data_IF_951738299318
#
_entry.id   IF_951738299318
#
_cell.length_a   1.000
_cell.length_b   1.000
_cell.length_c   1.000
_cell.angle_alpha   90.00
_cell.angle_beta   90.00
_cell.angle_gamma   90.00
#
_symmetry.space_group_name_H-M   'P 1'
#
loop_
_entity.id
_entity.type
_entity.pdbx_description
1 polymer ?
#
# COMPACT_ATOMS: atom_id res chain seq x y z
N UNK A 1 6.66 -7.24 16.58
CA UNK A 1 7.42 -7.05 15.31
C UNK A 1 6.49 -5.62 14.75
N UNK A 2 7.76 -4.98 15.37
CA UNK A 2 7.25 -3.48 14.38
C UNK A 2 6.32 -3.22 13.54
N UNK A 3 4.94 -2.43 13.49
CA UNK A 3 4.33 -2.01 12.27
C UNK A 3 4.86 -0.79 12.08
N UNK A 4 5.36 -0.63 10.34
CA UNK A 4 5.77 0.28 9.84
C UNK A 4 4.31 1.83 9.51
N UNK A 5 4.72 2.47 10.40
CA UNK A 5 3.19 3.42 10.18
C UNK A 5 3.59 4.62 9.74
N UNK A 6 3.25 5.43 8.90
CA UNK A 6 3.06 6.55 8.28
C UNK A 6 3.48 8.23 9.09
N UNK A 7 3.42 7.81 10.32
CA UNK A 7 3.82 8.67 11.08
C UNK A 7 5.53 8.76 11.94
N UNK A 8 5.64 7.69 11.89
CA UNK A 8 7.59 6.84 11.75
C UNK A 8 8.33 7.30 10.85
N UNK A 9 7.72 6.78 9.72
CA UNK A 9 8.29 6.99 8.37
C UNK A 9 8.93 8.36 8.02
N UNK A 10 7.35 9.08 8.32
CA UNK A 10 8.03 10.49 7.85
C UNK A 10 8.14 11.53 8.97
N UNK A 11 8.52 10.64 10.31
CA UNK A 11 8.92 11.76 11.54
C UNK A 11 9.61 12.65 11.19
N UNK A 12 10.85 12.82 10.19
CA UNK A 12 11.82 13.58 10.07
C UNK A 12 11.46 15.04 9.10
N UNK A 13 10.44 14.73 8.09
CA UNK A 13 9.99 15.12 6.75
C UNK A 13 8.47 16.19 7.29
N UNK A 14 8.24 17.27 8.05
CA UNK A 14 7.31 18.21 8.34
C UNK A 14 6.53 18.31 6.78
N UNK A 15 5.30 17.88 6.49
CA UNK A 15 4.23 17.79 5.63
C UNK A 15 3.03 18.93 5.73
N UNK A 16 2.98 18.79 6.94
CA UNK A 16 2.07 20.45 7.89
C UNK A 16 2.55 21.15 8.56
N UNK A 17 2.33 22.66 8.52
CA UNK A 17 3.04 23.44 9.13
C UNK A 17 1.51 24.01 10.27
N UNK A 18 0.48 23.27 9.84
CA UNK A 18 -0.39 23.95 10.70
C UNK A 18 -2.16 23.15 10.18
N UNK A 19 -2.70 22.59 11.36
CA UNK A 19 -4.05 21.63 11.36
C UNK A 19 -5.19 23.07 10.92
N UNK A 20 -5.57 23.35 9.30
CA UNK A 20 -6.78 23.58 9.05
C UNK A 20 -7.38 22.96 8.41
N UNK A 21 -8.80 23.60 8.27
CA UNK A 21 -9.85 22.68 7.22
C UNK A 21 -9.82 21.72 6.64
N UNK A 22 -8.51 21.96 5.76
CA UNK A 22 -8.22 20.91 4.85
C UNK A 22 -7.82 19.70 5.43
N UNK A 23 -6.88 19.74 6.61
CA UNK A 23 -6.38 18.63 7.25
C UNK A 23 -7.66 18.47 7.93
N UNK A 24 -8.70 18.61 8.59
CA UNK A 24 -9.80 17.88 9.31
C UNK A 24 -10.72 17.28 8.93
N UNK A 25 -10.66 18.19 6.95
CA UNK A 25 -11.71 17.32 5.92
C UNK A 25 -11.13 15.91 5.25
N UNK A 26 -10.26 16.04 5.64
CA UNK A 26 -9.13 15.04 4.83
C UNK A 26 -9.24 14.03 5.65
N UNK A 27 -9.36 13.93 7.20
CA UNK A 27 -9.24 12.83 7.76
C UNK A 27 -10.23 12.70 8.31
N UNK A 28 -11.39 13.44 8.44
CA UNK A 28 -12.97 13.09 8.04
C UNK A 28 -13.71 12.07 7.21
N UNK A 29 -12.84 12.33 6.03
CA UNK A 29 -12.92 11.88 4.87
C UNK A 29 -12.32 10.41 4.40
N UNK A 30 -11.11 10.35 4.85
CA UNK A 30 -10.52 9.28 4.85
C UNK A 30 -11.16 7.80 6.35
N UNK A 31 -11.73 8.71 7.37
CA UNK A 31 -12.07 7.95 7.77
C UNK A 31 -13.43 7.34 7.82
N UNK A 32 -14.04 8.24 7.24
CA UNK A 32 -15.38 7.24 5.96
C UNK A 32 -15.25 6.54 5.26
N UNK A 33 -14.46 6.34 5.04
CA UNK A 33 -13.93 6.03 3.55
C UNK A 33 -13.68 4.32 4.40
N UNK A 34 -12.82 4.22 5.46
CA UNK A 34 -12.71 2.69 6.27
C UNK A 34 -14.06 2.46 6.77
N UNK A 35 -14.39 3.47 7.62
CA UNK A 35 -15.56 3.21 8.14
C UNK A 35 -17.49 2.77 7.01
N UNK A 36 -17.22 3.25 6.06
CA UNK A 36 -18.44 2.75 5.19
C UNK A 36 -18.09 2.12 4.08
N UNK A 37 -17.02 1.66 3.62
CA UNK A 37 -16.56 1.65 2.71
C UNK A 37 -15.81 0.43 2.32
N UNK A 38 -14.57 0.01 3.58
CA UNK A 38 -13.47 -0.93 3.71
C UNK A 38 -14.07 -1.68 4.84
N UNK A 39 -15.01 -1.49 5.52
CA UNK A 39 -15.12 -1.91 7.25
C UNK A 39 -16.40 -1.50 7.81
N UNK A 40 -17.38 -1.57 7.09
CA UNK A 40 -18.81 -1.51 7.99
C UNK A 40 -19.38 -2.23 8.67
N UNK A 41 -19.37 -1.52 10.07
CA UNK A 41 -19.59 -2.44 11.51
C UNK A 41 -20.98 -2.66 11.81
N UNK A 42 -22.04 -1.95 11.44
CA UNK A 42 -23.15 -2.87 11.55
C UNK A 42 -23.68 -3.43 9.94
N UNK A 43 -24.80 -4.09 10.00
CA UNK A 43 -25.28 -4.65 9.20
C UNK A 43 -26.71 -3.89 9.02
N UNK A 44 -27.06 -4.04 7.37
CA UNK A 44 -28.56 -3.63 7.07
C UNK A 44 -29.18 -3.34 8.49
N UNK A 45 -29.39 -4.06 9.21
CA UNK A 45 -30.87 -4.09 10.33
C UNK A 45 -30.05 -3.58 11.58
N UNK A 46 -28.84 -2.76 11.81
CA UNK A 46 -28.20 -1.82 12.85
C UNK A 46 -27.53 -2.67 13.58
N UNK A 47 -27.16 -4.03 13.26
CA UNK A 47 -26.64 -5.65 14.19
C UNK A 47 -25.02 -5.46 13.93
N UNK A 48 -24.17 -5.39 15.55
CA UNK A 48 -22.59 -5.17 14.57
C UNK A 48 -22.56 -6.51 14.38
N UNK A 49 -21.60 -6.43 12.80
CA UNK A 49 -20.70 -7.34 12.44
C UNK A 49 -19.32 -8.02 13.33
N UNK A 50 -19.91 -9.37 13.92
CA UNK A 50 -18.62 -9.43 14.67
C UNK A 50 -17.16 -9.51 13.99
N UNK A 51 -17.28 -10.26 12.54
CA UNK A 51 -15.70 -9.85 12.01
C UNK A 51 -15.28 -8.28 11.67
N UNK A 52 -16.56 -7.03 11.63
CA UNK A 52 -16.08 -5.74 11.64
C UNK A 52 -15.66 -5.52 12.93
N UNK A 53 -16.15 -5.97 14.14
CA UNK A 53 -15.61 -5.72 15.78
C UNK A 53 -14.16 -6.42 15.69
N UNK A 54 -13.83 -7.31 15.14
CA UNK A 54 -12.39 -8.14 15.63
C UNK A 54 -11.31 -7.08 14.63
N UNK A 55 -11.64 -6.80 13.38
CA UNK A 55 -11.03 -6.05 12.20
C UNK A 55 -10.79 -4.25 13.47
N UNK A 56 -11.57 -3.84 13.55
CA UNK A 56 -11.31 -2.52 14.55
C UNK A 56 -11.27 -2.51 16.10
N UNK A 57 -11.12 -3.66 16.69
CA UNK A 57 -10.12 -3.71 17.52
C UNK A 57 -8.56 -4.03 17.09
N UNK A 58 -8.40 -5.13 16.25
CA UNK A 58 -6.74 -5.46 15.31
C UNK A 58 -6.39 -3.67 15.00
N UNK A 59 -7.08 -2.91 14.35
CA UNK A 59 -6.83 -2.00 14.39
C UNK A 59 -6.61 -1.02 15.47
N UNK A 60 -7.35 -1.03 16.28
CA UNK A 60 -6.88 -0.01 17.51
C UNK A 60 -5.32 -0.40 18.22
N UNK A 61 -5.67 -2.13 18.51
CA UNK A 61 -4.31 -2.47 19.04
C UNK A 61 -2.92 -2.07 18.53
N UNK A 62 -3.09 -2.50 17.21
CA UNK A 62 -1.38 -2.43 16.04
C UNK A 62 -1.47 -0.80 16.74
N UNK A 63 -1.91 -0.01 15.80
CA UNK A 63 -1.96 1.41 15.93
C UNK A 63 -1.59 1.96 17.53
N UNK A 64 -2.26 1.80 18.63
CA UNK A 64 -2.22 2.60 19.92
C UNK A 64 -0.67 1.63 20.28
N UNK A 65 -0.10 0.60 20.03
CA UNK A 65 1.04 -0.27 20.16
C UNK A 65 2.24 0.64 19.80
N UNK A 66 2.41 1.31 18.51
CA UNK A 66 3.28 1.66 17.78
C UNK A 66 3.23 2.76 18.28
N UNK A 67 1.85 4.04 18.68
CA UNK A 67 2.08 5.40 19.36
C UNK A 67 2.42 5.15 20.74
N UNK A 68 3.01 3.64 21.43
CA UNK A 68 2.78 3.73 22.57
C UNK A 68 2.00 3.94 23.37
N UNK A 69 0.34 3.90 23.02
CA UNK A 69 -0.97 4.03 23.59
C UNK A 69 -1.28 2.37 23.92
N UNK A 70 -2.31 2.73 25.47
CA UNK A 70 -2.88 1.67 25.96
C UNK A 70 -4.72 1.33 24.78
N UNK A 71 -4.89 2.45 24.12
CA UNK A 71 -6.21 2.55 23.27
C UNK A 71 -6.02 3.53 22.47
N UNK A 72 -6.48 3.71 21.30
CA UNK A 72 -6.46 5.20 20.54
C UNK A 72 -7.09 6.14 21.42
N UNK A 73 -8.38 5.95 21.98
CA UNK A 73 -9.06 6.64 22.76
C UNK A 73 -9.64 6.20 23.84
N UNK A 74 -10.13 7.08 24.75
CA UNK A 74 -10.61 6.06 25.84
C UNK A 74 -12.11 5.20 25.74
N UNK A 75 -11.60 4.21 26.20
CA UNK A 75 -12.78 3.31 25.68
C UNK A 75 -14.26 2.84 26.48
N UNK A 76 -14.40 4.18 27.48
CA UNK A 76 -15.05 4.03 28.16
C UNK A 76 -16.51 5.68 28.53
N UNK A 77 -16.97 5.76 29.33
CA UNK A 77 -17.59 7.07 28.71
C UNK A 77 -18.61 6.95 30.27
N UNK A 78 -18.56 8.10 30.91
CA UNK A 78 -19.17 8.14 32.27
C UNK A 78 -19.77 9.67 32.41
N UNK A 79 -21.08 9.99 32.79
CA UNK A 79 -21.71 11.11 32.96
C UNK A 79 -22.98 11.43 33.59
N UNK A 80 -23.46 11.95 34.02
CA UNK A 80 -24.71 11.92 34.94
C UNK A 80 -25.86 12.99 34.32
N UNK A 81 -27.16 11.91 33.90
CA UNK A 81 -28.17 12.15 33.35
C UNK A 81 -29.11 12.38 34.77
N UNK A 82 -30.04 13.55 34.14
CA UNK A 82 -31.12 13.49 35.15
C UNK A 82 -32.42 12.66 34.67
N UNK A 83 -32.65 12.09 35.66
CA UNK A 83 -34.14 11.37 35.49
C UNK A 83 -35.30 11.55 36.76
N UNK A 84 -36.13 11.99 36.35
CA UNK A 84 -37.17 12.59 37.75
C UNK A 84 -36.85 13.51 38.81
N UNK A 85 -35.51 14.21 38.24
CA UNK A 85 -35.44 15.23 38.81
C UNK A 85 -34.04 15.41 39.85
N UNK A 86 -33.61 13.53 40.00
CA UNK A 86 -32.55 12.98 40.26
C UNK A 86 -31.45 13.17 39.56
N UNK A 87 -30.16 13.03 39.70
CA UNK A 87 -28.93 12.75 38.79
C UNK A 87 -28.42 11.09 39.33
N UNK A 88 -28.67 10.48 38.48
CA UNK A 88 -28.21 9.31 37.97
C UNK A 88 -27.01 9.26 37.21
N UNK A 89 -25.97 8.46 37.55
CA UNK A 89 -24.49 8.29 36.97
C UNK A 89 -24.85 7.02 35.96
N UNK A 90 -24.86 7.40 34.66
CA UNK A 90 -24.30 6.59 33.48
C UNK A 90 -23.11 6.14 33.10
N UNK A 91 -22.92 4.99 32.91
CA UNK A 91 -21.46 4.77 32.40
C UNK A 91 -21.46 3.17 31.54
N UNK A 92 -20.76 3.29 30.32
CA UNK A 92 -20.32 2.29 29.76
C UNK A 92 -19.21 2.17 29.16
N UNK A 93 -18.93 1.45 28.15
CA UNK A 93 -17.76 1.26 26.94
C UNK A 93 -18.07 1.73 25.56
N UNK A 94 -17.63 2.14 25.02
CA UNK A 94 -17.78 2.62 23.78
C UNK A 94 -17.07 1.45 22.51
N UNK A 95 -17.63 1.51 21.73
CA UNK A 95 -17.48 0.33 20.62
C UNK A 95 -15.87 0.65 19.57
N UNK A 96 -15.33 -0.33 19.42
CA UNK A 96 -13.68 0.32 19.27
C UNK A 96 -14.08 0.69 17.94
N UNK A 97 -15.16 0.86 16.71
CA UNK A 97 -15.45 1.88 15.77
C UNK A 97 -15.34 2.99 16.17
N UNK A 98 -15.93 3.59 17.49
CA UNK A 98 -15.93 4.69 18.25
C UNK A 98 -14.70 5.12 18.80
N UNK A 99 -14.03 4.08 19.56
CA UNK A 99 -12.84 4.62 19.92
C UNK A 99 -11.79 5.15 19.36
N UNK A 100 -11.70 4.51 17.30
CA UNK A 100 -10.93 4.74 16.72
C UNK A 100 -11.64 6.27 16.09
N UNK A 101 -13.13 6.06 15.88
CA UNK A 101 -13.00 7.34 15.17
C UNK A 101 -13.21 8.88 15.76
N UNK A 102 -13.43 8.59 17.38
CA UNK A 102 -12.81 10.11 18.26
C UNK A 102 -11.39 10.17 18.15
N UNK A 103 -10.63 9.47 17.94
CA UNK A 103 -8.95 9.47 17.70
C UNK A 103 -9.12 10.40 16.92
N UNK A 104 -9.42 9.68 15.11
CA UNK A 104 -8.94 10.55 13.83
C UNK A 104 -9.45 11.35 14.23
N UNK A 105 -10.92 11.58 14.70
CA UNK A 105 -11.81 13.20 14.77
C UNK A 105 -11.60 13.82 15.63
N UNK A 106 -10.19 13.87 16.57
CA UNK A 106 -10.31 14.10 17.89
C UNK A 106 -9.93 16.31 17.35
N UNK A 107 -10.58 16.83 18.44
CA UNK A 107 -10.80 18.30 18.03
C UNK A 107 -8.75 18.48 18.27
N UNK A 108 -7.60 19.67 17.47
CA UNK A 108 -6.57 19.98 17.47
C UNK A 108 -6.70 20.95 18.43
N UNK A 109 -5.83 20.66 19.64
CA UNK A 109 -5.75 21.75 20.95
C UNK A 109 -4.57 22.17 21.11
N UNK A 110 -3.65 21.78 19.69
CA UNK A 110 -2.06 22.39 20.42
C UNK A 110 -0.94 21.72 20.68
N UNK A 111 -1.50 20.57 21.96
CA UNK A 111 -0.86 19.82 22.94
C UNK A 111 0.61 19.18 22.25
N UNK A 112 0.76 18.82 20.62
CA UNK A 112 1.46 18.08 19.88
C UNK A 112 1.58 19.03 18.74
N UNK A 113 2.61 19.33 17.59
CA UNK A 113 2.96 19.79 16.31
C UNK A 113 1.64 19.48 15.72
N UNK A 114 1.20 19.82 14.73
CA UNK A 114 0.25 19.79 13.50
C UNK A 114 0.22 18.75 13.37
N UNK A 115 2.08 18.70 12.60
CA UNK A 115 2.46 17.68 11.79
C UNK A 115 1.85 16.42 12.18
N UNK A 116 2.71 16.04 13.37
CA UNK A 116 2.40 14.87 14.16
C UNK A 116 1.50 14.87 14.07
N UNK A 117 0.40 15.30 14.51
CA UNK A 117 -1.20 15.19 14.98
C UNK A 117 -1.98 14.70 13.88
N UNK A 118 -1.35 15.01 12.74
CA UNK A 118 -2.20 14.58 11.00
C UNK A 118 -1.51 13.41 10.71
N UNK A 119 0.02 12.79 11.18
CA UNK A 119 0.54 11.81 10.35
C UNK A 119 0.10 10.50 11.49
N UNK A 120 -0.05 10.72 12.43
CA UNK A 120 -0.46 9.79 13.71
C UNK A 120 -1.87 9.11 13.20
N UNK A 121 -2.69 10.39 12.90
CA UNK A 121 -4.35 9.80 12.42
C UNK A 121 -4.31 9.46 10.74
N UNK A 122 -3.50 9.73 9.89
CA UNK A 122 -3.19 9.37 8.49
C UNK A 122 -2.62 7.96 8.75
N UNK A 123 -1.73 7.51 9.92
CA UNK A 123 -1.10 6.13 10.05
C UNK A 123 -2.40 5.22 10.30
N UNK A 124 -3.52 5.73 11.28
CA UNK A 124 -4.57 4.56 11.03
C UNK A 124 -5.82 4.78 9.59
N UNK A 125 -5.68 5.44 8.95
CA UNK A 125 -6.07 5.34 7.79
C UNK A 125 -5.46 4.69 6.68
N UNK A 126 -3.82 4.48 6.38
CA UNK A 126 -2.82 3.87 5.59
C UNK A 126 -3.20 2.05 6.34
N UNK A 127 -3.09 1.76 7.98
CA UNK A 127 -2.99 0.52 8.40
C UNK A 127 -4.10 0.05 8.07
N UNK A 128 -5.96 0.57 8.31
CA UNK A 128 -6.81 -0.09 7.61
C UNK A 128 -6.96 -0.41 6.24
N UNK A 129 -6.55 0.64 4.97
CA UNK A 129 -6.12 0.80 3.70
C UNK A 129 -5.48 -1.22 4.05
N UNK A 130 -4.42 -1.12 4.54
CA UNK A 130 -3.36 -1.94 4.12
C UNK A 130 -3.82 -3.17 4.80
N UNK A 131 -4.95 -3.31 5.84
CA UNK A 131 -5.23 -4.40 6.06
C UNK A 131 -6.32 -4.82 5.53
N UNK A 132 -6.81 -4.05 4.31
CA UNK A 132 -7.98 -4.49 3.47
C UNK A 132 -7.22 -5.02 2.48
N UNK A 133 -6.26 -5.03 2.18
CA UNK A 133 -5.48 -5.26 0.94
C UNK A 133 -5.02 -6.39 1.53
N UNK A 134 -4.37 -7.11 2.28
CA UNK A 134 -4.05 -8.19 2.96
C UNK A 134 -4.62 -9.12 2.84
N UNK A 135 -5.99 -8.73 3.76
CA UNK A 135 -7.53 -9.70 3.53
C UNK A 135 -7.29 -10.20 2.02
N UNK A 136 -7.53 -9.27 0.80
CA UNK A 136 -7.57 -9.36 -0.78
C UNK A 136 -6.78 -10.40 -0.80
N UNK A 137 -5.27 -9.89 -0.62
CA UNK A 137 -4.52 -11.12 -1.20
C UNK A 137 -4.54 -12.51 -0.87
N UNK A 138 -5.24 -12.73 0.23
CA UNK A 138 -5.45 -13.82 1.14
C UNK A 138 -6.43 -14.49 0.16
N UNK A 139 -7.37 -13.63 0.11
CA UNK A 139 -8.29 -14.40 -0.74
C UNK A 139 -8.48 -14.60 -1.98
N UNK A 140 -7.41 -13.69 -2.99
CA UNK A 140 -6.65 -13.48 -4.18
C UNK A 140 -5.95 -15.56 -4.63
N UNK A 141 -5.16 -15.11 -3.20
CA UNK A 141 -4.04 -16.72 -3.04
C UNK A 141 -4.92 -18.14 -3.08
N UNK A 142 -6.21 -17.58 -2.30
CA UNK A 142 -6.61 -18.84 -1.85
C UNK A 142 -7.91 -19.22 -3.00
N UNK A 143 -8.13 -18.71 -4.10
CA UNK A 143 -9.41 -18.29 -4.76
C UNK A 143 -9.20 -19.78 -6.06
N UNK A 144 -8.45 -20.31 -6.42
CA UNK A 144 -8.70 -21.14 -6.79
C UNK A 144 -9.17 -22.42 -6.55
N UNK A 145 -8.29 -22.73 -5.08
CA UNK A 145 -8.96 -23.53 -4.34
C UNK A 145 -9.99 -23.62 -4.04
N UNK A 146 -10.69 -22.38 -3.56
CA UNK A 146 -12.24 -22.45 -3.23
C UNK A 146 -12.80 -22.71 -4.49
N UNK A 147 -12.76 -22.51 -5.60
CA UNK A 147 -13.11 -22.74 -6.55
C UNK A 147 -13.89 -24.11 -7.25
N UNK A 148 -12.13 -24.86 -6.77
CA UNK A 148 -12.07 -26.12 -7.05
C UNK A 148 -12.99 -26.99 -5.73
N UNK A 149 -12.76 -26.99 -4.90
CA UNK A 149 -13.74 -27.39 -4.24
C UNK A 149 -15.37 -27.21 -3.95
N UNK A 150 -15.99 -26.06 -4.56
CA UNK A 150 -16.91 -25.52 -4.83
C UNK A 150 -17.63 -26.56 -5.81
N UNK A 151 -16.77 -26.65 -7.13
CA UNK A 151 -16.47 -27.46 -8.21
C UNK A 151 -17.19 -28.79 -8.09
N UNK A 152 -15.93 -29.12 -7.08
CA UNK A 152 -16.25 -30.54 -6.49
C UNK A 152 -17.74 -30.92 -6.08
N UNK A 153 -17.79 -30.11 -5.28
CA UNK A 153 -19.07 -30.52 -3.66
C UNK A 153 -20.62 -30.20 -5.18
N UNK A 154 -20.64 -29.41 -5.64
CA UNK A 154 -21.58 -29.26 -7.02
C UNK A 154 -21.53 -30.49 -7.33
N UNK A 155 -20.55 -31.55 -7.93
CA UNK A 155 -20.83 -32.88 -8.46
C UNK A 155 -21.02 -33.93 -7.55
N UNK A 156 -20.58 -33.37 -6.21
CA UNK A 156 -20.98 -34.53 -5.31
C UNK A 156 -22.33 -34.79 -4.41
N UNK A 157 -23.00 -33.55 -4.80
CA UNK A 157 -24.19 -33.54 -4.13
C UNK A 157 -25.36 -32.39 -5.12
N UNK A 158 -25.74 -33.28 -6.00
CA UNK A 158 -26.86 -32.72 -6.55
C UNK A 158 -27.99 -31.90 -6.53
N UNK A 159 -28.27 -30.91 -6.15
CA UNK A 159 -29.38 -30.19 -5.61
C UNK A 159 -30.75 -30.70 -5.91
N UNK A 160 -31.81 -31.59 -5.40
CA UNK A 160 -33.15 -31.76 -5.44
C UNK A 160 -33.50 -30.19 -4.78
N UNK A 161 -34.03 -29.56 -6.02
CA UNK A 161 -34.80 -28.22 -6.14
C UNK A 161 -34.56 -27.56 -7.35
N UNK A 162 -35.24 -25.98 -7.55
CA UNK A 162 -35.10 -25.39 -8.85
C UNK A 162 -33.64 -24.66 -8.55
N UNK A 163 -33.34 -25.18 -9.68
CA UNK A 163 -31.83 -24.67 -10.26
C UNK A 163 -31.94 -23.42 -9.99
N UNK A 164 -31.42 -22.38 -9.00
CA UNK A 164 -30.54 -20.89 -9.73
C UNK A 164 -29.72 -21.13 -10.95
N UNK A 165 -29.72 -20.73 -11.98
CA UNK A 165 -28.68 -20.54 -13.18
C UNK A 165 -27.62 -20.11 -12.90
N UNK A 166 -26.45 -20.89 -13.09
CA UNK A 166 -25.73 -20.30 -12.61
C UNK A 166 -24.73 -21.24 -12.11
N UNK A 167 -23.17 -21.46 -12.60
CA UNK A 167 -21.76 -22.34 -11.47
C UNK A 167 -21.16 -21.43 -10.22
N UNK A 168 -21.42 -22.10 -9.61
CA UNK A 168 -20.92 -21.27 -8.05
C UNK A 168 -19.48 -20.77 -8.27
N UNK A 169 -18.30 -21.82 -9.11
CA UNK A 169 -17.39 -21.82 -9.26
C UNK A 169 -17.08 -20.33 -10.31
N UNK A 170 -17.99 -19.81 -10.50
CA UNK A 170 -18.05 -18.86 -11.77
C UNK A 170 -18.62 -17.56 -10.46
N UNK A 171 -19.38 -17.71 -9.78
CA UNK A 171 -19.89 -16.60 -8.95
C UNK A 171 -18.92 -16.51 -7.96
N UNK A 172 -17.78 -17.18 -7.66
CA UNK A 172 -16.67 -16.98 -6.34
C UNK A 172 -15.87 -16.34 -7.12
N UNK A 173 -15.56 -16.33 -8.26
CA UNK A 173 -14.47 -15.52 -9.07
C UNK A 173 -14.94 -14.12 -9.45
N UNK A 174 -16.57 -14.26 -9.72
CA UNK A 174 -17.24 -12.72 -10.02
C UNK A 174 -17.37 -11.97 -8.36
N UNK A 175 -17.62 -12.40 -7.68
CA UNK A 175 -17.80 -11.75 -6.13
C UNK A 175 -16.31 -11.46 -5.92
N UNK A 176 -14.65 -12.25 -5.94
CA UNK A 176 -13.56 -11.84 -5.70
C UNK A 176 -12.82 -10.70 -6.56
N UNK A 177 -13.86 -11.09 -7.65
CA UNK A 177 -13.31 -9.35 -9.13
C UNK A 177 -13.98 -8.22 -8.21
N UNK A 178 -15.07 -8.37 -7.64
CA UNK A 178 -16.14 -6.96 -7.12
C UNK A 178 -15.60 -6.37 -5.70
N UNK A 179 -14.56 -7.79 -5.26
CA UNK A 179 -14.38 -7.25 -4.07
C UNK A 179 -12.75 -6.25 -4.42
N UNK A 180 -12.22 -6.75 -5.27
CA UNK A 180 -10.90 -5.79 -5.59
C UNK A 180 -11.05 -5.26 -6.23
N UNK A 181 -12.56 -4.78 -7.18
CA UNK A 181 -12.66 -3.53 -8.35
C UNK A 181 -13.07 -2.31 -6.70
N UNK A 182 -14.26 -3.19 -5.68
CA UNK A 182 -14.76 -2.08 -4.73
C UNK A 182 -12.94 -1.04 -3.65
N UNK A 183 -12.37 -2.37 -3.74
CA UNK A 183 -10.51 -1.71 -3.02
C UNK A 183 -10.26 -0.86 -3.54
N UNK A 184 -10.36 -1.16 -5.17
CA UNK A 184 -9.39 -0.40 -6.24
C UNK A 184 -10.06 1.04 -6.16
N UNK A 185 -11.18 0.94 -6.35
CA UNK A 185 -12.01 2.26 -6.14
C UNK A 185 -12.55 3.21 -4.85
N UNK A 186 -12.08 2.48 -3.63
CA UNK A 186 -11.82 3.12 -2.53
C UNK A 186 -10.15 3.81 -2.44
N UNK A 187 -9.28 2.92 -2.88
CA UNK A 187 -8.06 3.05 -3.17
C UNK A 187 -7.95 4.98 -3.63
N UNK A 188 -8.20 4.93 -4.98
CA UNK A 188 -8.88 6.13 -6.45
C UNK A 188 -9.77 7.23 -5.55
N UNK A 189 -10.20 6.81 -4.64
CA UNK A 189 -11.46 8.11 -3.65
C UNK A 189 -10.54 8.25 -2.84
N UNK A 190 -9.57 7.76 -2.22
CA UNK A 190 -8.54 8.30 -1.30
C UNK A 190 -7.54 9.19 -1.82
N UNK A 191 -6.72 8.56 -2.65
CA UNK A 191 -6.10 9.54 -3.38
C UNK A 191 -6.58 10.80 -4.30
N UNK A 192 -7.66 11.04 -4.98
CA UNK A 192 -8.96 12.46 -4.78
C UNK A 192 -8.95 13.02 -4.21
N UNK A 193 -8.66 12.28 -2.71
CA UNK A 193 -8.95 13.68 -1.23
C UNK A 193 -7.43 14.00 -1.06
N UNK A 194 -6.68 12.99 -1.08
CA UNK A 194 -5.32 13.52 -1.05
C UNK A 194 -5.03 14.81 -2.07
N UNK A 195 -4.99 14.60 -3.27
CA UNK A 195 -5.12 16.05 -4.37
C UNK A 195 -6.17 17.06 -4.03
N UNK A 196 -7.44 16.76 -3.88
CA UNK A 196 -8.07 18.01 -3.28
C UNK A 196 -7.95 18.80 -2.31
N UNK A 197 -7.17 18.21 -0.64
CA UNK A 197 -6.67 18.67 0.10
C UNK A 197 -5.16 19.58 -0.30
N UNK A 198 -4.85 19.20 -1.19
CA UNK A 198 -3.69 19.71 -1.99
C UNK A 198 -2.65 19.43 -0.74
N UNK A 199 -2.49 18.10 -0.60
CA UNK A 199 -1.35 17.40 0.46
C UNK A 199 -0.83 16.47 -1.12
N UNK A 200 0.57 16.74 -0.88
CA UNK A 200 1.66 15.95 -1.79
C UNK A 200 1.31 14.51 -1.62
N UNK A 201 0.41 13.37 -1.37
CA UNK A 201 0.09 12.27 -0.91
C UNK A 201 -0.61 11.35 -1.89
N UNK A 202 0.33 10.06 -1.89
CA UNK A 202 -0.40 9.21 -2.78
C UNK A 202 -0.56 7.83 -1.72
N UNK A 203 -1.69 7.18 -1.99
CA UNK A 203 -1.94 5.82 -1.01
C UNK A 203 -1.76 4.53 -2.82
N UNK A 204 -0.71 3.56 -2.18
CA UNK A 204 -0.01 2.72 -3.44
C UNK A 204 0.17 1.92 -2.75
N UNK A 205 -0.05 0.49 -2.91
CA UNK A 205 0.78 -0.81 -2.44
C UNK A 205 0.67 -1.15 -0.83
N UNK A 206 -0.24 -0.18 -0.06
CA UNK A 206 -0.66 -0.60 1.28
C UNK A 206 0.46 0.47 2.34
N UNK A 207 0.71 1.57 1.27
CA UNK A 207 1.45 2.49 2.26
C UNK A 207 0.98 4.15 0.94
N UNK A 208 1.09 4.99 1.82
CA UNK A 208 0.79 6.47 1.67
C UNK A 208 2.18 6.92 1.59
N UNK A 209 2.49 7.90 0.43
CA UNK A 209 3.91 7.81 0.63
C UNK A 209 3.86 9.49 -0.41
N UNK A 210 4.87 10.52 -0.10
CA UNK A 210 5.15 11.70 -0.68
C UNK A 210 5.16 11.42 -2.64
N UNK A 211 4.01 12.07 -3.09
CA UNK A 211 4.12 12.47 -4.65
C UNK A 211 4.02 14.19 -4.81
N UNK A 212 5.38 14.26 -5.64
CA UNK A 212 5.30 16.00 -5.60
C UNK A 212 4.63 16.48 -7.09
N UNK A 213 4.48 15.54 -8.26
CA UNK A 213 4.43 15.66 -9.54
C UNK A 213 3.32 14.93 -9.88
N UNK A 214 2.11 15.50 -10.24
CA UNK A 214 0.87 14.39 -10.94
C UNK A 214 1.06 14.41 -11.96
N UNK A 215 2.13 14.54 -12.70
CA UNK A 215 1.80 13.88 -14.26
C UNK A 215 2.88 12.91 -13.95
N UNK A 216 3.83 13.21 -13.08
CA UNK A 216 5.02 11.84 -12.77
C UNK A 216 4.05 10.49 -12.55
N UNK A 217 3.36 11.46 -10.89
CA UNK A 217 2.42 10.08 -10.49
C UNK A 217 1.17 9.13 -11.49
N UNK A 218 0.53 9.95 -12.61
CA UNK A 218 -0.23 9.85 -13.34
C UNK A 218 0.50 8.88 -14.51
N UNK A 219 1.73 9.28 -15.05
CA UNK A 219 2.47 8.57 -16.24
C UNK A 219 3.53 7.38 -15.79
N UNK A 220 3.85 7.60 -14.70
CA UNK A 220 4.96 6.82 -14.13
C UNK A 220 4.15 6.17 -12.82
N UNK A 221 4.51 6.54 -11.62
CA UNK A 221 3.98 5.89 -10.14
C UNK A 221 2.72 4.66 -10.32
N UNK A 222 1.61 5.46 -10.76
CA UNK A 222 0.38 4.38 -10.90
C UNK A 222 0.43 3.40 -11.86
N UNK A 223 0.84 3.50 -13.30
CA UNK A 223 0.58 2.52 -14.09
C UNK A 223 2.01 1.19 -13.56
N UNK A 224 2.71 2.08 -12.78
CA UNK A 224 3.93 0.78 -12.32
C UNK A 224 3.39 0.01 -11.48
N UNK A 225 3.05 0.64 -10.25
CA UNK A 225 2.27 -0.09 -9.58
C UNK A 225 1.00 -1.03 -9.69
N UNK A 226 0.14 -0.70 -10.94
CA UNK A 226 -0.83 -1.54 -11.35
C UNK A 226 0.01 -2.74 -11.91
N UNK A 227 1.07 -3.34 -12.78
CA UNK A 227 1.57 -3.77 -12.64
C UNK A 227 2.54 -4.79 -11.43
N UNK A 228 3.35 -4.46 -10.63
CA UNK A 228 4.29 -4.80 -9.72
C UNK A 228 2.91 -5.69 -8.77
N UNK A 229 1.68 -5.19 -9.01
CA UNK A 229 0.64 -5.76 -7.94
C UNK A 229 0.38 -7.31 -8.14
N UNK A 230 0.89 -7.60 -9.55
CA UNK A 230 0.81 -9.08 -9.19
C UNK A 230 1.97 -10.08 -8.74
N UNK A 231 1.68 -10.78 -8.02
CA UNK A 231 2.21 -12.01 -7.00
C UNK A 231 4.05 -12.09 -7.61
N UNK A 232 3.89 -12.36 -8.89
CA UNK A 232 5.30 -12.64 -9.52
C UNK A 232 6.61 -11.80 -9.20
N UNK A 233 5.70 -10.35 -9.75
CA UNK A 233 6.61 -9.14 -9.31
C UNK A 233 6.86 -8.32 -7.56
N UNK A 234 6.52 -9.50 -6.64
CA UNK A 234 6.61 -9.32 -5.13
C UNK A 234 8.31 -8.82 -4.85
N UNK A 235 9.04 -9.16 -5.17
CA UNK A 235 10.21 -8.70 -5.09
C UNK A 235 10.46 -7.24 -5.57
N UNK A 236 10.37 -6.90 -6.95
CA UNK A 236 10.12 -5.62 -7.53
C UNK A 236 9.34 -4.63 -6.55
N UNK A 237 8.29 -5.25 -6.24
CA UNK A 237 7.05 -4.01 -5.90
C UNK A 237 7.78 -3.85 -4.05
N UNK A 238 8.39 -4.98 -3.39
CA UNK A 238 9.45 -4.65 -2.05
C UNK A 238 10.45 -3.65 -2.03
N UNK A 239 11.35 -3.74 -3.06
CA UNK A 239 12.63 -3.35 -3.18
C UNK A 239 11.83 -1.53 -3.66
N UNK A 240 11.29 -1.82 -4.17
CA UNK A 240 10.74 -0.27 -4.54
C UNK A 240 9.92 0.64 -3.72
N UNK A 241 9.08 0.10 -2.84
CA UNK A 241 8.33 0.76 -1.78
C UNK A 241 9.80 1.22 -0.83
N UNK A 242 10.59 0.26 -0.26
CA UNK A 242 11.77 0.74 0.24
C UNK A 242 12.54 1.58 -0.36
N UNK A 243 12.42 2.00 -1.35
CA UNK A 243 13.39 2.76 -2.28
C UNK A 243 12.93 3.81 -1.78
N UNK A 244 11.73 3.94 -2.22
CA UNK A 244 10.93 5.45 -1.69
C UNK A 244 10.70 5.88 -0.26
N UNK A 245 10.66 4.48 0.23
CA UNK A 245 10.46 5.50 1.71
C UNK A 245 11.88 5.76 2.30
N UNK A 246 12.75 5.23 1.72
CA UNK A 246 13.98 5.89 1.96
C UNK A 246 14.48 7.16 1.15
N UNK A 247 13.79 7.65 -0.05
CA UNK A 247 13.83 8.76 -0.68
C UNK A 247 13.18 9.65 0.36
N UNK A 248 12.13 9.21 0.80
CA UNK A 248 11.05 10.29 1.51
C UNK A 248 11.71 10.24 2.86
N UNK A 249 11.99 9.35 3.29
CA UNK A 249 12.57 9.51 5.02
C UNK A 249 14.03 10.16 5.13
N UNK A 250 14.59 10.63 3.84
CA UNK A 250 16.41 10.87 3.87
C UNK A 250 16.63 9.76 4.24
N UNK A 251 16.61 8.36 4.08
CA UNK A 251 17.53 7.62 4.54
C UNK A 251 18.50 7.13 3.24
N UNK A 252 19.11 5.84 3.69
CA UNK A 252 20.08 6.13 2.86
C UNK A 252 20.23 4.74 1.35
N UNK A 253 20.68 4.78 0.76
CA UNK A 253 20.69 4.72 -0.65
C UNK A 253 19.56 4.22 -1.05
N UNK A 254 18.55 4.86 -1.47
CA UNK A 254 17.24 5.07 -1.99
C UNK A 254 17.47 4.51 -3.39
N UNK A 255 17.99 5.14 -4.41
CA UNK A 255 18.62 3.95 -5.41
C UNK A 255 19.06 2.92 -5.44
N UNK A 256 19.87 2.75 -4.63
CA UNK A 256 20.34 1.21 -4.18
C UNK A 256 18.99 0.18 -4.63
N UNK A 257 18.17 0.21 -3.93
CA UNK A 257 16.55 -0.05 -4.12
C UNK A 257 15.85 -0.11 -4.97
N UNK A 258 15.65 1.04 -5.57
CA UNK A 258 15.49 1.08 -6.80
C UNK A 258 16.07 0.13 -8.22
N UNK A 259 16.99 0.29 -8.29
CA UNK A 259 18.43 -0.52 -8.78
C UNK A 259 17.89 -1.86 -8.82
N UNK A 260 17.74 -2.12 -7.36
CA UNK A 260 17.73 -3.96 -7.15
C UNK A 260 15.90 -4.28 -7.71
N UNK A 261 15.36 -2.97 -7.69
CA UNK A 261 13.85 -3.70 -8.72
C UNK A 261 13.75 -3.85 -9.72
N UNK A 262 14.13 -3.03 -10.28
CA UNK A 262 14.80 -3.18 -12.00
C UNK A 262 15.48 -4.36 -12.26
N UNK A 263 16.86 -4.45 -11.78
CA UNK A 263 17.35 -5.76 -11.75
C UNK A 263 16.59 -7.15 -11.69
N UNK A 264 15.26 -7.17 -10.41
CA UNK A 264 14.59 -8.22 -10.23
C UNK A 264 13.75 -8.50 -11.39
N UNK A 265 13.23 -7.08 -11.68
CA UNK A 265 12.33 -7.42 -13.51
C UNK A 265 12.84 -7.97 -14.24
N UNK A 266 14.01 -7.39 -14.64
CA UNK A 266 15.19 -7.84 -15.38
C UNK A 266 15.30 -9.44 -15.70
N UNK A 267 15.90 -10.09 -14.48
CA UNK A 267 15.43 -11.52 -14.00
C UNK A 267 14.62 -12.20 -14.16
N UNK A 268 13.19 -11.81 -13.52
CA UNK A 268 11.84 -12.42 -13.83
C UNK A 268 11.69 -12.76 -15.05
N UNK A 269 12.16 -11.64 -15.62
CA UNK A 269 11.61 -11.60 -17.41
C UNK A 269 12.43 -12.87 -17.85
N UNK A 270 13.34 -12.69 -17.73
CA UNK A 270 14.52 -13.84 -18.39
C UNK A 270 13.95 -15.57 -17.90
N UNK A 271 13.70 -15.24 -16.58
CA UNK A 271 13.61 -16.81 -15.99
C UNK A 271 11.96 -17.10 -16.79
N UNK A 272 11.58 -16.19 -16.79
CA UNK A 272 9.79 -16.28 -17.44
C UNK A 272 9.65 -16.61 -18.68
N UNK A 273 10.50 -16.27 -19.86
CA UNK A 273 10.83 -16.57 -20.96
C UNK A 273 12.19 -17.55 -21.55
N UNK A 274 12.43 -18.81 -20.21
CA UNK A 274 13.62 -19.32 -20.58
C UNK A 274 14.55 -19.16 -20.83
N UNK A 275 15.06 -17.64 -20.34
CA UNK A 275 16.84 -17.53 -21.31
C UNK A 275 17.78 -17.22 -20.72
N UNK A 276 17.40 -17.65 -18.95
CA UNK A 276 18.87 -17.53 -18.12
C UNK A 276 19.02 -18.87 -18.33
N UNK A 277 20.79 -19.16 -18.10
CA UNK A 277 21.57 -20.23 -18.47
C UNK A 277 22.21 -20.42 -17.14
N UNK A 278 22.26 -19.91 -16.56
CA UNK A 278 23.02 -19.78 -15.28
C UNK A 278 24.33 -19.94 -14.83
N UNK A 279 25.11 -18.54 -16.04
CA UNK A 279 26.32 -18.27 -15.86
C UNK A 279 25.72 -16.48 -16.09
N UNK A 280 25.01 -16.27 -15.62
CA UNK A 280 25.47 -14.54 -15.45
C UNK A 280 25.97 -14.07 -14.06
N UNK A 281 26.59 -13.16 -14.55
CA UNK A 281 27.79 -12.88 -13.48
C UNK A 281 26.90 -11.12 -12.81
N UNK A 282 26.35 -10.96 -13.43
CA UNK A 282 25.62 -9.41 -12.84
C UNK A 282 24.30 -9.29 -13.61
N UNK A 283 24.16 -7.71 -13.52
CA UNK A 283 22.40 -6.98 -14.59
C UNK A 283 23.06 -7.07 -15.92
N UNK A 284 24.32 -6.86 -16.73
CA UNK A 284 24.60 -6.48 -17.60
C UNK A 284 24.13 -8.07 -18.51
N UNK A 285 24.70 -9.55 -17.80
CA UNK A 285 24.69 -10.50 -18.65
C UNK A 285 22.89 -10.62 -18.83
N UNK A 286 22.22 -10.20 -17.87
CA UNK A 286 20.68 -10.21 -17.90
C UNK A 286 20.00 -9.92 -18.99
N UNK A 287 20.38 -7.90 -18.88
CA UNK A 287 19.97 -7.29 -19.90
C UNK A 287 20.52 -7.91 -21.74
N UNK A 288 21.80 -8.39 -21.51
CA UNK A 288 22.14 -9.39 -22.41
C UNK A 288 21.45 -10.10 -23.10
N UNK A 289 20.56 -10.99 -22.18
CA UNK A 289 19.51 -12.10 -22.67
C UNK A 289 18.55 -11.31 -22.74
N UNK A 290 18.05 -10.16 -22.81
CA UNK A 290 16.84 -9.62 -23.33
C UNK A 290 17.15 -9.16 -25.12
N UNK A 291 18.68 -8.49 -24.97
CA UNK A 291 19.18 -7.99 -26.52
C UNK A 291 19.22 -9.10 -27.96
N UNK A 292 19.13 -10.47 -26.89
CA UNK A 292 19.77 -11.30 -27.82
C UNK A 292 19.07 -11.56 -28.97
N UNK A 293 19.61 -11.76 -30.26
CA UNK A 293 18.26 -12.49 -31.48
C UNK A 293 17.85 -13.70 -31.32
N UNK A 294 18.96 -14.76 -30.57
CA UNK A 294 18.54 -15.80 -30.50
C UNK A 294 16.93 -16.05 -29.43
N UNK A 295 16.29 -14.66 -28.87
CA UNK A 295 15.58 -14.52 -28.13
C UNK A 295 14.17 -13.25 -28.45
N UNK A 296 14.89 -13.45 -29.61
CA UNK A 296 13.56 -12.51 -30.67
C UNK A 296 14.00 -11.13 -30.15
N UNK A 297 14.47 -10.56 -29.63
CA UNK A 297 15.09 -9.30 -29.12
C UNK A 297 14.30 -8.26 -28.44
N UNK A 298 13.82 -8.51 -27.20
CA UNK A 298 12.27 -7.55 -26.66
C UNK A 298 13.47 -5.83 -26.05
N UNK A 299 14.44 -5.89 -26.49
CA UNK A 299 15.17 -4.72 -26.40
C UNK A 299 16.02 -4.46 -27.53
N UNK A 300 15.90 -3.12 -28.01
CA UNK A 300 17.20 -2.67 -29.18
C UNK A 300 18.51 -2.11 -28.33
N UNK A 301 19.44 -2.10 -29.41
CA UNK A 301 21.09 -1.56 -29.18
C UNK A 301 20.62 -0.26 -27.37
N UNK A 302 20.37 1.05 -28.52
CA UNK A 302 20.13 1.82 -27.49
C UNK A 302 19.52 1.77 -26.13
N UNK A 303 18.10 1.10 -25.89
CA UNK A 303 17.66 0.51 -24.97
C UNK A 303 18.96 -0.08 -24.12
N UNK A 304 19.36 -1.21 -24.75
CA UNK A 304 20.63 -1.70 -24.09
C UNK A 304 21.57 -1.12 -23.04
N UNK A 305 22.07 -0.20 -24.11
CA UNK A 305 23.00 0.80 -23.72
C UNK A 305 22.50 1.62 -22.30
N UNK A 306 21.57 2.09 -22.43
CA UNK A 306 20.67 2.91 -21.39
C UNK A 306 20.53 2.15 -19.88
N UNK A 307 20.74 1.03 -20.19
CA UNK A 307 20.21 0.33 -18.95
C UNK A 307 21.90 -0.15 -18.08
N UNK A 308 22.37 -1.09 -19.20
CA UNK A 308 24.21 -1.19 -19.06
C UNK A 308 24.90 -0.01 -18.43
N UNK A 309 24.39 1.49 -18.96
CA UNK A 309 24.99 2.65 -18.39
C UNK A 309 24.08 2.77 -16.66
N UNK A 310 23.22 2.62 -16.81
CA UNK A 310 22.65 2.95 -15.74
C UNK A 310 23.16 1.94 -14.41
N UNK A 311 23.37 0.76 -14.45
CA UNK A 311 23.94 -0.18 -13.79
C UNK A 311 25.08 0.31 -13.47
N UNK A 312 26.23 -0.05 -14.32
CA UNK A 312 27.70 0.59 -14.32
C UNK A 312 27.66 1.93 -13.41
N UNK A 313 26.73 2.84 -14.17
CA UNK A 313 27.67 4.20 -13.85
C UNK A 313 26.39 5.23 -12.52
N UNK A 314 25.34 4.07 -12.32
CA UNK A 314 24.45 5.03 -11.21
C UNK A 314 24.17 3.77 -10.33
N UNK A 315 24.18 2.59 -10.74
CA UNK A 315 24.01 1.35 -9.16
C UNK A 315 24.88 1.23 -8.62
N UNK A 316 26.16 0.97 -9.44
CA UNK A 316 27.41 0.30 -9.04
C UNK A 316 28.52 0.78 -7.88
N UNK A 317 28.47 2.09 -8.21
CA UNK A 317 28.65 2.93 -7.07
C UNK A 317 28.41 2.63 -5.56
N UNK A 318 26.84 2.56 -5.80
CA UNK A 318 26.44 2.39 -4.38
C UNK A 318 26.36 1.05 -3.82
N UNK A 319 26.31 0.43 -4.80
CA UNK A 319 26.59 -1.37 -4.56
C UNK A 319 27.85 -1.59 -3.68
N UNK A 320 28.77 -1.00 -3.79
CA UNK A 320 30.13 -1.13 -3.35
C UNK A 320 30.88 -0.55 -2.49
N UNK A 321 31.22 -1.33 -1.50
CA UNK A 321 31.93 -0.28 -0.12
C UNK A 321 32.74 0.66 -0.36
N UNK A 322 32.59 2.52 0.18
CA UNK A 322 33.75 2.69 -0.80
C UNK A 322 35.37 3.11 -0.33
N UNK A 323 35.49 2.14 0.41
CA UNK A 323 36.68 2.29 0.62
C UNK A 323 37.35 3.11 1.78
N UNK A 324 38.38 3.78 0.68
CA UNK A 324 38.88 5.43 1.36
C UNK A 324 38.49 6.11 0.57
N UNK A 325 37.70 6.22 -0.42
CA UNK A 325 36.95 7.27 -0.75
C UNK A 325 35.62 7.91 -0.69
N UNK A 326 34.98 9.09 -0.65
CA UNK A 326 33.72 9.44 -0.15
C UNK A 326 32.78 8.68 -0.29
N UNK A 327 31.67 8.06 0.32
CA UNK A 327 30.20 7.64 0.29
C UNK A 327 29.90 8.63 -1.25
N UNK A 328 29.13 7.85 -2.36
CA UNK A 328 28.53 8.44 -3.50
C UNK A 328 27.61 9.03 -2.82
N UNK A 329 27.40 10.21 -3.30
CA UNK A 329 25.86 10.66 -2.89
C UNK A 329 25.48 11.58 -4.10
N UNK A 330 24.09 11.06 -4.68
CA UNK A 330 23.15 11.99 -5.05
C UNK A 330 22.39 13.16 -4.71
N UNK A 331 22.33 14.17 -5.50
CA UNK A 331 21.31 15.33 -5.06
C UNK A 331 20.09 14.59 -5.11
N UNK A 332 19.13 15.00 -4.56
CA UNK A 332 17.78 14.87 -4.20
C UNK A 332 17.10 14.71 -5.64
N UNK A 333 16.90 15.98 -7.02
CA UNK A 333 16.80 15.14 -8.32
C UNK A 333 17.71 14.19 -9.10
N UNK A 334 18.37 13.93 -8.74
CA UNK A 334 19.07 12.45 -9.37
C UNK A 334 18.66 11.57 -8.49
N UNK A 335 18.55 11.44 -7.27
CA UNK A 335 17.35 10.33 -6.80
C UNK A 335 16.23 10.09 -7.38
N UNK A 336 15.55 11.27 -7.94
CA UNK A 336 14.40 11.68 -8.04
C UNK A 336 14.28 10.39 -9.62
N UNK A 337 14.76 11.51 -10.31
CA UNK A 337 15.25 11.06 -11.76
C UNK A 337 15.61 9.16 -11.25
N UNK A 338 16.36 8.81 -10.72
CA UNK A 338 17.43 7.61 -10.79
C UNK A 338 16.08 6.36 -10.24
N UNK A 339 14.72 7.04 -9.23
CA UNK A 339 13.73 6.10 -8.37
C UNK A 339 12.83 5.98 -10.07
N UNK A 340 12.74 7.20 -10.62
CA UNK A 340 11.35 7.11 -12.00
C UNK A 340 12.03 6.37 -12.75
N UNK A 341 13.87 6.98 -13.01
CA UNK A 341 14.01 5.54 -14.10
C UNK A 341 13.85 4.16 -14.45
N UNK A 342 14.16 3.71 -13.09
CA UNK A 342 13.93 2.33 -12.78
C UNK A 342 12.53 1.91 -12.86
N UNK A 343 11.25 2.68 -12.28
CA UNK A 343 9.36 2.59 -12.19
C UNK A 343 9.72 2.96 -13.83
N UNK A 344 9.79 3.68 -14.73
CA UNK A 344 10.06 3.68 -16.20
C UNK A 344 10.18 2.25 -17.04
N UNK A 345 11.96 1.96 -16.74
CA UNK A 345 11.93 1.09 -17.34
C UNK A 345 11.32 -0.25 -17.10
N UNK A 346 11.27 -0.71 -15.58
CA UNK A 346 10.24 -1.69 -15.50
C UNK A 346 9.14 -2.11 -16.00
N UNK A 347 8.42 -0.77 -15.51
CA UNK A 347 6.83 -0.74 -16.76
C UNK A 347 7.11 -0.69 -17.85
N UNK A 348 7.96 -0.41 -18.67
CA UNK A 348 7.88 -0.38 -20.27
C UNK A 348 8.27 -2.17 -20.54
N UNK A 349 9.46 -2.89 -19.72
CA UNK A 349 9.48 -4.04 -19.64
C UNK A 349 8.57 -5.13 -19.55
N UNK A 350 7.69 -4.69 -18.36
CA UNK A 350 6.56 -5.89 -18.01
C UNK A 350 5.70 -5.69 -19.26
N UNK A 351 5.30 -4.44 -19.60
CA UNK A 351 4.12 -4.12 -20.85
C UNK A 351 4.68 -4.85 -22.14
N UNK A 352 5.88 -5.13 -22.25
CA UNK A 352 6.10 -6.34 -23.77
C UNK A 352 6.49 -7.51 -23.34
N UNK A 353 6.38 -8.09 -22.41
CA UNK A 353 5.79 -9.12 -21.61
C UNK A 353 4.82 -9.89 -22.66
#
# INVERSE_FOLDING_TARGET
MLTDIFAYRYLGNPIWDSFNENARRLLAQGFRIVAEQLFPYYDADGKEKPEAKAIWDGLNKKLAMELGLKDLSSPTYGYYTQWNGNKHWTSGSWSKIKVCETFVLAEYDGSVPADQFIKERLSFIELAFRHREEQLLELNASLDRRVQEAKLEAKLKPQRGIRLPGNRGDGLRAWNKTQNEMFRASCNELNERFRRSRVKLHYHNGFIQISEDEAVMRQIEQPFWMLVGDPMWQSVDHDMKEAIDLRDSGGRDPVLFAAKALESTIKIISDTKGWTRGTEKGAANYIDNLRAKANGELINDWERESLVGFFSKVRNPFGHGAGSQPVPELSAPQTDWAIEFCMIWAKNLIRRL
#
